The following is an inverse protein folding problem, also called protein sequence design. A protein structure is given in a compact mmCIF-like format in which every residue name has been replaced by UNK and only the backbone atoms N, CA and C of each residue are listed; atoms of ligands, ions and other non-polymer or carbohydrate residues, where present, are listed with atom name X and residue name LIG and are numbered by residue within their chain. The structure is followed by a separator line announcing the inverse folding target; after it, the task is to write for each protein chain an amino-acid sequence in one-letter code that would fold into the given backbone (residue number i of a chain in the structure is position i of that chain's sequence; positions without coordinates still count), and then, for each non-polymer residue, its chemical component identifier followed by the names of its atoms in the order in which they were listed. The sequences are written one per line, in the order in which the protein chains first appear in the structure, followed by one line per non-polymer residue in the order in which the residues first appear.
data_IF_934840363602
#
_entry.id   IF_934840363602
#
_cell.length_a   1.000
_cell.length_b   1.000
_cell.length_c   1.000
_cell.angle_alpha   90.00
_cell.angle_beta   90.00
_cell.angle_gamma   90.00
#
_symmetry.space_group_name_H-M   'P 1'
#
loop_
_entity.id
_entity.type
_entity.pdbx_description
1 polymer ?
#
# COMPACT_ATOMS: atom_id res chain seq x y z
N UNK A 1 -54.87 49.82 26.30
CA UNK A 1 -54.48 48.42 25.80
C UNK A 1 -53.10 48.25 25.51
N UNK A 2 -51.97 48.31 26.16
CA UNK A 2 -51.58 47.71 27.15
C UNK A 2 -49.94 46.99 26.53
N UNK A 3 -49.16 47.91 26.95
CA UNK A 3 -47.72 47.78 28.00
C UNK A 3 -47.23 47.17 28.25
N UNK A 4 -45.83 46.98 28.21
CA UNK A 4 -44.55 46.38 27.62
C UNK A 4 -43.16 47.33 28.14
N UNK A 5 -43.08 47.73 29.45
CA UNK A 5 -41.48 48.79 29.40
C UNK A 5 -40.56 47.38 29.94
N UNK A 6 -39.21 47.18 29.81
CA UNK A 6 -38.37 46.92 29.90
C UNK A 6 -37.11 48.02 30.24
N UNK A 7 -36.89 48.45 31.49
CA UNK A 7 -35.41 49.21 31.89
C UNK A 7 -34.83 47.88 32.56
N UNK A 8 -33.87 47.49 32.11
CA UNK A 8 -32.97 46.83 33.19
C UNK A 8 -32.01 47.96 33.24
N UNK A 9 -31.49 48.43 34.33
CA UNK A 9 -30.16 49.35 34.15
C UNK A 9 -28.58 49.30 33.54
N UNK A 10 -27.60 49.71 33.55
CA UNK A 10 -26.45 49.77 33.84
C UNK A 10 -26.21 49.80 34.90
N UNK A 11 -25.24 48.54 35.43
CA UNK A 11 -24.12 48.61 36.11
C UNK A 11 -22.94 48.26 35.51
N UNK A 12 -21.80 48.87 36.19
CA UNK A 12 -20.57 48.59 35.67
C UNK A 12 -19.96 47.51 35.80
N UNK A 13 -19.30 46.42 35.21
CA UNK A 13 -17.92 45.94 35.22
C UNK A 13 -17.58 45.27 34.39
N UNK A 14 -16.28 46.29 34.01
CA UNK A 14 -16.08 46.21 32.45
C UNK A 14 -15.04 44.69 32.81
N UNK A 15 -15.34 43.50 32.30
CA UNK A 15 -14.57 42.56 32.19
C UNK A 15 -13.91 42.70 30.59
N UNK A 16 -12.60 42.90 31.32
CA UNK A 16 -11.34 42.86 30.15
C UNK A 16 -11.19 41.38 30.10
N UNK A 17 -12.32 40.84 29.03
CA UNK A 17 -11.93 39.49 28.54
C UNK A 17 -10.38 39.39 27.79
N UNK A 18 -9.25 39.28 28.68
CA UNK A 18 -7.96 38.83 28.17
C UNK A 18 -8.27 37.62 26.97
N UNK A 19 -8.79 37.71 25.83
CA UNK A 19 -8.26 36.60 25.15
C UNK A 19 -6.64 36.08 25.32
N UNK A 20 -6.27 35.30 26.35
CA UNK A 20 -5.06 34.76 25.83
C UNK A 20 -5.56 33.72 24.55
N UNK A 21 -4.71 34.53 23.42
CA UNK A 21 -4.57 33.80 22.04
C UNK A 21 -3.81 32.04 22.74
N UNK A 22 -4.65 31.36 22.66
CA UNK A 22 -4.23 30.32 22.69
C UNK A 22 -3.46 29.82 21.66
N UNK A 23 -1.89 30.17 21.53
CA UNK A 23 -1.35 29.42 20.79
C UNK A 23 -1.70 28.41 20.29
N UNK A 24 -1.94 28.62 18.63
CA UNK A 24 -2.26 26.84 18.65
C UNK A 24 -1.18 26.07 18.41
N UNK A 25 -1.30 25.21 18.93
CA UNK A 25 0.14 24.06 18.75
C UNK A 25 0.58 24.45 17.27
N UNK A 26 1.45 24.53 17.02
CA UNK A 26 2.03 24.62 15.17
C UNK A 26 1.46 22.98 14.85
N UNK A 27 0.54 23.08 13.90
CA UNK A 27 -0.13 21.73 13.26
C UNK A 27 1.33 21.33 12.48
N UNK A 28 1.98 20.34 12.98
CA UNK A 28 3.26 19.79 12.22
C UNK A 28 2.88 18.14 12.26
N UNK A 29 2.68 17.03 11.35
CA UNK A 29 2.82 16.22 11.64
C UNK A 29 3.69 15.30 12.57
N UNK A 30 3.62 14.49 13.33
CA UNK A 30 4.49 14.15 14.44
C UNK A 30 5.10 13.41 13.78
N UNK A 31 6.54 12.90 14.35
CA UNK A 31 7.61 11.60 13.65
C UNK A 31 7.81 10.52 15.01
N UNK A 32 7.78 9.52 14.82
CA UNK A 32 7.71 8.70 14.70
C UNK A 32 8.91 7.66 15.07
N UNK A 33 9.79 7.58 15.71
CA UNK A 33 11.40 6.90 15.29
C UNK A 33 11.38 5.66 16.24
N UNK A 34 11.02 4.78 15.39
CA UNK A 34 10.74 2.91 16.28
C UNK A 34 12.17 2.91 16.32
N UNK A 35 11.89 2.13 17.16
CA UNK A 35 13.51 1.24 18.17
C UNK A 35 13.47 0.17 18.51
N UNK A 36 12.07 -0.53 18.17
CA UNK A 36 11.92 -1.65 18.73
C UNK A 36 11.66 -2.96 17.12
N UNK A 37 12.12 -3.64 16.90
CA UNK A 37 11.35 -4.77 16.14
C UNK A 37 9.78 -5.47 16.38
N UNK A 38 9.84 -5.85 17.54
CA UNK A 38 8.66 -6.50 18.42
C UNK A 38 7.23 -5.72 17.56
N UNK A 39 6.52 -6.77 17.64
CA UNK A 39 5.03 -6.64 17.16
C UNK A 39 4.43 -6.36 18.37
N UNK A 40 3.89 -5.12 19.21
CA UNK A 40 3.60 -4.78 20.13
C UNK A 40 2.59 -3.53 19.88
N UNK A 41 1.46 -3.10 20.16
CA UNK A 41 0.94 -2.01 20.54
C UNK A 41 0.73 -0.94 21.52
N UNK A 42 0.33 0.09 20.92
CA UNK A 42 0.85 1.23 21.76
C UNK A 42 0.12 0.88 23.70
N UNK A 43 0.94 1.59 24.33
CA UNK A 43 0.58 1.70 25.61
C UNK A 43 -0.78 2.39 25.78
N UNK A 44 -0.41 3.89 25.14
CA UNK A 44 -1.91 4.56 25.53
C UNK A 44 -1.73 5.52 23.86
N UNK A 45 -2.63 5.50 23.29
CA UNK A 45 -2.93 6.83 22.08
C UNK A 45 -2.98 8.17 22.56
N UNK A 46 -1.71 8.91 22.74
CA UNK A 46 -1.24 9.64 23.43
C UNK A 46 -0.37 10.71 22.96
N UNK A 47 -0.38 10.50 21.04
CA UNK A 47 0.72 11.40 20.52
C UNK A 47 2.54 10.78 20.92
N UNK A 48 2.77 9.31 21.70
CA UNK A 48 3.90 9.03 21.72
C UNK A 48 4.03 7.65 21.71
N UNK A 49 4.58 7.26 20.66
CA UNK A 49 4.98 6.21 20.08
C UNK A 49 5.75 5.58 21.69
N UNK A 50 5.18 4.24 22.23
CA UNK A 50 5.42 3.81 23.85
C UNK A 50 4.68 2.76 23.89
N UNK A 51 5.49 1.38 23.44
CA UNK A 51 4.32 0.09 24.45
C UNK A 51 4.53 -0.07 25.48
N UNK A 52 3.72 -1.05 26.04
CA UNK A 52 3.54 -1.62 28.03
C UNK A 52 5.24 -1.80 28.09
N UNK A 53 6.29 -2.18 27.57
CA UNK A 53 7.37 -2.66 27.56
C UNK A 53 8.33 -1.80 28.78
N UNK A 54 9.26 -2.48 29.72
CA UNK A 54 10.38 -1.96 30.14
C UNK A 54 11.66 -1.64 30.01
N UNK A 55 12.18 -0.84 29.75
CA UNK A 55 11.33 0.62 29.50
C UNK A 55 10.57 0.77 28.56
N UNK A 56 10.19 1.61 28.16
CA UNK A 56 9.24 1.57 26.79
C UNK A 56 9.95 1.41 25.48
N UNK A 57 9.54 1.18 24.53
CA UNK A 57 9.80 1.21 23.45
C UNK A 57 9.00 1.68 22.23
N UNK A 58 9.57 1.83 20.69
CA UNK A 58 8.48 2.52 20.15
C UNK A 58 8.83 1.30 18.92
N UNK A 59 7.50 0.60 18.49
CA UNK A 59 7.68 -0.80 17.59
C UNK A 59 6.78 0.39 16.66
N UNK A 60 6.92 -0.25 15.47
CA UNK A 60 6.03 -0.37 14.20
C UNK A 60 4.68 -0.28 13.97
N UNK A 61 3.84 -1.03 14.68
CA UNK A 61 2.79 -1.06 15.26
C UNK A 61 2.45 0.13 16.17
N UNK A 62 2.75 0.02 17.07
CA UNK A 62 2.88 1.67 18.33
C UNK A 62 2.99 2.90 17.05
N UNK A 63 3.65 2.85 16.26
CA UNK A 63 4.28 3.95 15.21
C UNK A 63 2.51 4.27 14.61
N UNK A 64 2.14 3.25 14.10
CA UNK A 64 0.84 3.26 13.29
C UNK A 64 -0.49 3.63 13.87
N UNK A 65 -0.48 3.36 15.29
CA UNK A 65 -1.58 3.38 16.19
C UNK A 65 -1.44 5.28 16.36
N UNK A 66 -0.64 5.76 16.92
CA UNK A 66 -0.46 6.60 17.16
C UNK A 66 -0.50 7.75 15.56
N UNK A 67 -0.42 7.19 14.59
CA UNK A 67 -0.66 8.39 13.48
C UNK A 67 -2.37 8.02 12.90
N UNK A 68 -2.39 7.28 12.91
CA UNK A 68 -3.92 6.60 13.10
C UNK A 68 -4.89 7.34 13.53
N UNK A 69 -4.49 7.95 14.80
CA UNK A 69 -4.65 9.04 15.50
C UNK A 69 -4.94 10.63 15.49
N UNK A 70 -3.96 10.85 14.63
CA UNK A 70 -4.03 12.47 14.24
C UNK A 70 -4.62 12.63 12.93
N UNK A 71 -5.02 13.97 12.50
CA UNK A 71 -5.60 14.43 11.35
C UNK A 71 -4.50 15.29 10.16
N UNK A 72 -3.19 15.16 10.69
CA UNK A 72 -1.89 15.89 10.03
C UNK A 72 -1.07 14.49 9.57
N UNK A 73 -0.46 15.10 8.87
CA UNK A 73 0.56 13.89 7.75
C UNK A 73 1.95 14.02 8.55
N UNK A 74 1.59 12.36 8.87
CA UNK A 74 2.89 12.18 9.98
C UNK A 74 3.81 11.02 9.30
N UNK A 75 5.37 11.10 9.95
CA UNK A 75 6.31 10.28 9.57
C UNK A 75 6.64 9.22 10.77
N UNK A 76 7.05 8.14 10.16
CA UNK A 76 7.79 7.19 10.67
C UNK A 76 9.09 6.95 9.94
N UNK A 77 9.96 6.81 11.10
CA UNK A 77 11.21 6.21 10.74
C UNK A 77 11.32 4.89 11.11
N UNK A 78 11.78 4.01 10.05
CA UNK A 78 12.02 2.76 10.21
C UNK A 78 13.64 2.43 10.05
N UNK A 79 14.36 2.20 11.24
CA UNK A 79 15.39 1.50 10.57
C UNK A 79 15.67 0.22 10.32
N UNK A 80 16.56 -0.52 10.34
CA UNK A 80 17.39 -1.08 9.83
C UNK A 80 16.65 -2.84 10.61
N UNK A 81 16.03 -3.65 9.83
CA UNK A 81 15.46 -4.36 11.08
C UNK A 81 14.37 -5.21 10.82
N UNK A 82 13.86 -6.27 11.24
CA UNK A 82 12.94 -7.48 10.77
C UNK A 82 11.77 -7.11 11.81
N UNK A 83 10.87 -6.77 11.17
CA UNK A 83 9.72 -6.33 11.79
C UNK A 83 8.45 -7.63 11.57
N UNK A 84 8.44 -8.35 12.13
CA UNK A 84 7.78 -9.76 12.11
C UNK A 84 6.29 -9.44 12.80
N UNK A 85 5.36 -9.17 12.25
CA UNK A 85 3.99 -8.95 12.52
C UNK A 85 3.45 -10.42 13.34
N UNK A 86 3.54 -10.62 13.96
CA UNK A 86 3.19 -11.64 15.05
C UNK A 86 1.59 -11.83 16.32
N UNK A 87 0.87 -10.73 16.16
CA UNK A 87 -0.29 -10.21 16.72
C UNK A 87 -1.00 -10.73 15.28
N UNK A 88 -1.86 -12.27 15.72
CA UNK A 88 -3.12 -12.58 14.77
C UNK A 88 -4.23 -12.04 15.32
N UNK A 89 -5.13 -11.65 14.39
CA UNK A 89 -6.31 -11.49 14.08
C UNK A 89 -6.53 -11.07 12.80
N UNK A 90 -7.50 -11.49 12.16
CA UNK A 90 -8.50 -11.10 10.46
C UNK A 90 -9.77 -9.78 10.87
N UNK A 91 -9.35 -8.56 10.24
CA UNK A 91 -10.62 -8.21 10.61
C UNK A 91 -11.12 -7.49 11.58
N UNK A 92 -10.12 -6.74 11.75
CA UNK A 92 -9.88 -5.65 13.08
C UNK A 92 -9.46 -3.99 12.41
N UNK A 93 -10.21 -3.13 12.31
CA UNK A 93 -9.96 -1.75 11.52
C UNK A 93 -8.93 -0.88 12.65
N UNK A 94 -8.04 -0.67 12.39
CA UNK A 94 -7.02 0.25 13.20
C UNK A 94 -5.32 -0.74 13.77
N UNK A 95 -5.06 -1.26 12.81
CA UNK A 95 -3.90 -2.22 13.29
C UNK A 95 -3.65 -2.73 14.68
N UNK A 96 -4.54 -2.85 15.34
CA UNK A 96 -4.93 -3.76 16.76
C UNK A 96 -4.16 -5.12 16.87
N UNK A 97 -4.72 -5.82 15.37
CA UNK A 97 -4.06 -7.56 15.27
C UNK A 97 -3.87 -7.03 14.06
N UNK A 98 -2.52 -8.32 13.69
CA UNK A 98 -2.89 -8.73 12.09
C UNK A 98 -2.15 -7.75 11.56
N UNK A 99 -2.69 -7.61 9.93
CA UNK A 99 -1.94 -6.81 9.41
C UNK A 99 -1.84 -4.97 10.29
N UNK A 100 -1.46 -4.20 8.73
CA UNK A 100 -1.33 -3.05 9.81
C UNK A 100 -2.28 -1.68 8.73
N UNK A 101 -3.31 -1.32 9.33
CA UNK A 101 -4.08 -0.63 8.59
C UNK A 101 -3.43 0.66 8.38
N UNK A 102 -3.65 1.65 7.41
CA UNK A 102 -2.91 3.10 7.48
C UNK A 102 -4.50 3.92 7.54
N UNK A 103 -4.87 4.81 7.81
CA UNK A 103 -6.27 5.19 8.14
C UNK A 103 -5.96 7.19 7.62
N UNK A 104 -4.85 7.38 7.68
CA UNK A 104 -4.63 8.85 7.29
C UNK A 104 -3.05 9.26 6.83
N UNK A 105 -2.95 10.21 6.55
CA UNK A 105 -2.03 10.82 5.42
C UNK A 105 -0.82 9.96 6.81
N UNK A 106 0.41 9.64 5.77
CA UNK A 106 1.55 8.70 6.39
C UNK A 106 2.89 8.73 5.66
N UNK A 107 3.37 9.04 5.78
CA UNK A 107 4.94 8.88 5.26
C UNK A 107 6.05 7.68 6.25
N UNK A 108 6.55 7.04 5.52
CA UNK A 108 7.35 5.59 5.88
C UNK A 108 8.66 5.39 5.51
N UNK A 109 9.71 6.10 5.96
CA UNK A 109 11.00 6.16 5.53
C UNK A 109 11.62 5.01 6.06
N UNK A 110 12.37 3.97 5.24
CA UNK A 110 13.13 2.76 5.70
C UNK A 110 14.84 2.86 5.64
N UNK A 111 15.00 2.48 6.32
CA UNK A 111 16.58 2.74 5.92
C UNK A 111 17.14 1.83 4.78
N UNK A 112 16.77 1.33 3.82
CA UNK A 112 16.56 0.76 2.57
C UNK A 112 16.06 -0.59 2.68
N UNK A 113 16.79 -1.90 1.71
CA UNK A 113 16.10 -3.18 1.82
C UNK A 113 15.98 -3.77 2.85
N UNK A 114 17.04 -3.81 3.56
CA UNK A 114 17.05 -4.09 5.00
C UNK A 114 15.77 -4.03 6.01
N UNK A 115 15.54 -2.79 5.94
CA UNK A 115 13.48 -2.51 6.47
C UNK A 115 12.91 -3.31 6.24
N UNK A 116 12.79 -4.50 7.04
CA UNK A 116 12.37 -5.19 6.40
C UNK A 116 10.41 -6.29 7.19
N UNK A 117 9.72 -5.23 6.19
CA UNK A 117 7.66 -5.24 7.38
C UNK A 117 7.49 -6.85 6.86
N UNK A 118 7.45 -7.90 8.17
CA UNK A 118 6.94 -8.91 6.98
C UNK A 118 5.82 -9.70 8.29
N UNK A 119 4.68 -10.04 7.11
CA UNK A 119 3.74 -10.73 7.50
C UNK A 119 3.72 -11.99 8.29
N UNK A 120 2.12 -12.76 8.37
CA UNK A 120 2.28 -14.10 8.66
C UNK A 120 1.24 -14.98 8.53
N UNK A 121 0.04 -14.30 9.07
CA UNK A 121 -1.16 -14.91 8.41
C UNK A 121 -2.22 -14.33 8.46
N UNK A 122 -1.59 -13.00 7.76
CA UNK A 122 -2.31 -11.60 7.72
C UNK A 122 -1.77 -11.13 6.31
N UNK A 123 -2.08 -9.93 5.21
CA UNK A 123 -2.06 -8.95 4.81
C UNK A 123 -0.72 -8.10 5.79
N UNK A 124 0.46 -7.42 5.08
CA UNK A 124 0.83 -6.56 5.63
C UNK A 124 0.39 -5.19 5.77
N UNK A 125 -0.29 -4.72 4.77
CA UNK A 125 -0.40 -3.19 4.84
C UNK A 125 -1.90 -3.44 4.45
N UNK A 126 -3.10 -2.61 4.85
CA UNK A 126 -3.85 -1.83 4.23
C UNK A 126 -3.80 -0.51 4.09
N UNK A 127 -4.22 0.17 3.39
CA UNK A 127 -4.78 1.41 2.93
C UNK A 127 -5.83 2.08 2.64
N UNK A 128 -6.41 3.34 3.42
CA UNK A 128 -7.83 2.88 3.51
C UNK A 128 -8.58 4.17 2.49
N UNK A 129 -9.15 4.15 1.77
CA UNK A 129 -9.78 5.35 0.91
C UNK A 129 -9.12 6.82 1.36
N UNK A 130 -8.93 7.16 0.00
CA UNK A 130 -8.66 8.98 0.37
C UNK A 130 -7.21 9.02 1.32
N UNK A 131 -6.60 8.08 1.73
CA UNK A 131 -5.61 8.22 2.46
C UNK A 131 -4.30 8.38 1.55
N UNK A 132 -3.64 9.23 1.11
CA UNK A 132 -1.89 9.79 0.98
C UNK A 132 -1.01 8.39 1.52
N UNK A 133 -0.31 7.96 1.09
CA UNK A 133 0.62 7.06 1.92
C UNK A 133 1.67 7.36 0.97
N UNK A 134 2.56 7.44 1.51
CA UNK A 134 4.18 7.38 0.92
C UNK A 134 5.14 6.05 1.91
N UNK A 135 5.60 5.18 1.19
CA UNK A 135 6.64 4.26 2.03
C UNK A 135 7.91 4.16 0.78
N UNK A 136 8.42 4.64 1.42
CA UNK A 136 10.42 4.49 0.58
C UNK A 136 11.18 3.49 1.24
N UNK A 137 11.84 3.06 0.77
CA UNK A 137 13.59 2.45 0.87
C UNK A 137 13.55 1.43 2.20
N UNK A 138 12.16 0.35 1.75
CA UNK A 138 11.73 -0.94 2.86
C UNK A 138 11.66 -1.87 1.78
N UNK A 139 11.50 -3.69 3.12
CA UNK A 139 11.13 -4.77 1.85
C UNK A 139 9.89 -5.08 2.92
N UNK A 140 8.72 -5.37 1.97
CA UNK A 140 7.48 -5.83 2.08
C UNK A 140 7.23 -7.40 1.63
N UNK A 141 7.10 -8.45 2.81
CA UNK A 141 7.25 -9.34 1.94
C UNK A 141 6.37 -10.42 3.51
N UNK A 142 6.35 -11.85 2.92
CA UNK A 142 5.42 -12.72 3.43
C UNK A 142 4.47 -12.32 4.11
N UNK A 143 3.76 -11.42 3.71
CA UNK A 143 1.99 -11.38 3.70
C UNK A 143 1.47 -12.46 3.44
N UNK A 144 0.47 -13.40 4.36
CA UNK A 144 -0.28 -14.21 3.99
C UNK A 144 -1.85 -14.14 4.11
N UNK A 145 -2.55 -13.67 3.33
CA UNK A 145 -3.87 -13.74 3.60
C UNK A 145 -4.71 -14.75 2.65
N UNK A 146 -5.54 -15.59 3.48
CA UNK A 146 -6.44 -16.78 3.25
C UNK A 146 -5.85 -18.02 3.06
N UNK A 147 -6.30 -18.63 2.15
CA UNK A 147 -6.27 -19.99 1.89
C UNK A 147 -6.91 -20.44 0.56
N UNK A 148 -6.41 -21.24 -0.44
CA UNK A 148 -7.40 -21.56 -1.81
C UNK A 148 -8.19 -21.62 -1.45
N UNK A 149 -9.55 -21.00 -1.95
CA UNK A 149 -10.86 -21.90 -2.16
C UNK A 149 -11.79 -20.71 -0.98
N UNK A 150 -10.94 -19.91 -0.13
CA UNK A 150 -11.49 -18.72 0.53
C UNK A 150 -12.30 -17.92 -0.22
N UNK A 151 -13.59 -16.84 -0.16
CA UNK A 151 -14.24 -16.10 -1.23
C UNK A 151 -14.44 -14.43 -0.40
N UNK A 152 -14.31 -13.77 -1.44
CA UNK A 152 -14.51 -12.55 -0.50
C UNK A 152 -13.41 -11.61 -1.05
N UNK A 153 -13.45 -9.89 -1.19
CA UNK A 153 -12.21 -9.37 -1.56
C UNK A 153 -11.84 -8.87 -0.69
N UNK A 154 -12.08 -8.93 0.75
CA UNK A 154 -11.03 -8.89 2.00
C UNK A 154 -10.07 -10.02 2.35
N UNK A 155 -10.04 -11.15 1.15
CA UNK A 155 -8.75 -11.52 0.96
C UNK A 155 -7.48 -11.42 -0.27
N UNK A 156 -7.46 -10.05 -0.72
CA UNK A 156 -6.99 -9.74 -1.27
C UNK A 156 -5.55 -8.61 -1.18
N UNK A 157 -4.68 -8.86 -1.96
CA UNK A 157 -3.26 -7.82 -1.48
C UNK A 157 -2.48 -8.37 -0.55
N UNK A 158 -2.11 -9.81 -0.49
CA UNK A 158 -1.04 -10.38 0.40
C UNK A 158 -0.11 -9.34 0.85
N UNK A 159 0.70 -8.67 0.16
CA UNK A 159 1.20 -7.83 0.72
C UNK A 159 0.92 -6.68 1.54
N UNK A 160 0.46 -6.01 0.22
CA UNK A 160 -0.25 -4.53 0.31
C UNK A 160 -2.13 -4.66 -0.58
N UNK A 161 -3.44 -3.80 0.53
CA UNK A 161 -4.50 -3.70 -0.61
C UNK A 161 -4.14 -2.16 -0.08
N UNK A 162 -4.80 -1.50 -1.64
CA UNK A 162 -4.27 0.15 -1.56
C UNK A 162 -6.19 0.58 -1.82
N UNK A 163 -7.26 0.80 -1.03
CA UNK A 163 -7.93 1.49 -1.44
C UNK A 163 -7.83 2.79 -1.31
N UNK A 164 -6.99 3.72 -1.22
CA UNK A 164 -6.04 5.12 -1.50
C UNK A 164 -5.07 5.59 -1.78
N UNK A 165 -4.34 6.47 -1.80
CA UNK A 165 -3.56 6.81 -2.82
C UNK A 165 -1.98 6.54 -2.06
N UNK A 166 -1.29 5.45 -2.86
CA UNK A 166 -0.07 4.60 -2.38
C UNK A 166 1.00 5.14 -3.34
N UNK A 167 1.84 5.82 -2.74
CA UNK A 167 3.03 6.36 -3.14
C UNK A 167 4.34 5.15 -2.76
N UNK A 168 5.17 4.54 -3.71
CA UNK A 168 6.22 3.06 -3.55
C UNK A 168 7.14 3.48 -4.28
N UNK A 169 8.78 4.10 -3.25
CA UNK A 169 9.76 4.19 -4.02
C UNK A 169 10.96 3.66 -3.44
N UNK A 170 11.77 2.95 -3.70
CA UNK A 170 12.80 2.56 -3.72
C UNK A 170 12.17 0.77 -2.87
N UNK A 171 11.30 0.52 -3.08
CA UNK A 171 10.09 -0.46 -2.24
C UNK A 171 10.28 -2.05 -3.04
N UNK A 172 10.73 -3.20 -2.04
CA UNK A 172 10.46 -4.36 -2.66
C UNK A 172 9.76 -4.71 -1.77
N UNK A 173 8.69 -5.33 -2.82
CA UNK A 173 7.55 -6.40 -2.20
C UNK A 173 7.55 -7.84 -2.90
N UNK A 174 7.76 -8.70 -1.60
CA UNK A 174 8.32 -9.94 -2.15
C UNK A 174 7.49 -10.93 -1.47
N UNK A 175 7.60 -12.34 -2.07
CA UNK A 175 7.16 -13.57 -1.32
C UNK A 175 5.37 -13.42 -0.56
N UNK A 176 4.58 -12.26 -1.05
CA UNK A 176 3.68 -12.80 -0.50
C UNK A 176 2.26 -13.07 -0.87
N UNK A 177 1.33 -13.73 -0.49
CA UNK A 177 0.71 -14.28 -0.93
C UNK A 177 -0.37 -14.07 -0.74
N UNK A 178 -2.06 -14.11 -1.66
CA UNK A 178 -3.17 -13.99 -0.74
C UNK A 178 -4.32 -15.10 -1.68
N UNK A 179 -5.58 -15.36 -0.96
CA UNK A 179 -6.48 -16.13 -1.31
C UNK A 179 -6.59 -15.55 -3.14
N UNK A 180 -7.51 -14.42 -2.76
CA UNK A 180 -7.93 -13.57 -3.77
C UNK A 180 -7.07 -12.11 -4.33
N UNK A 181 -7.32 -11.64 -5.30
CA UNK A 181 -6.59 -10.16 -5.65
C UNK A 181 -5.26 -10.46 -5.88
N UNK A 182 -4.29 -9.07 -5.67
CA UNK A 182 -3.26 -9.38 -5.99
C UNK A 182 -2.24 -10.10 -5.14
N UNK A 183 -1.16 -11.24 -5.40
CA UNK A 183 -0.69 -11.56 -4.45
C UNK A 183 0.49 -10.68 -3.76
N UNK A 184 1.16 -9.91 -4.38
CA UNK A 184 1.55 -8.97 -4.15
C UNK A 184 1.04 -7.62 -3.51
N UNK A 185 0.39 -6.99 -4.58
CA UNK A 185 -0.52 -5.51 -4.20
C UNK A 185 -2.10 -5.54 -4.79
N UNK A 186 -2.87 -5.38 -4.17
CA UNK A 186 -4.51 -5.08 -4.80
C UNK A 186 -4.98 -3.61 -4.48
N UNK A 187 -5.02 -2.88 -5.73
CA UNK A 187 -5.08 -1.86 -5.61
C UNK A 187 -7.15 -1.92 -6.30
N UNK A 188 -8.04 -1.11 -5.54
CA UNK A 188 -9.20 -1.15 -5.78
C UNK A 188 -9.70 0.50 -5.73
N UNK A 189 -10.16 0.96 -6.50
CA UNK A 189 -10.51 2.41 -6.38
C UNK A 189 -9.73 3.74 -6.50
N UNK A 190 -8.52 3.39 -5.86
CA UNK A 190 -7.06 4.29 -5.08
C UNK A 190 -6.43 4.48 -6.81
N UNK A 191 -5.35 5.56 -6.52
CA UNK A 191 -4.47 5.79 -7.23
C UNK A 191 -3.03 4.91 -6.72
N UNK A 192 -2.33 4.61 -7.81
CA UNK A 192 -1.17 3.47 -6.90
C UNK A 192 0.30 4.36 -7.90
N UNK A 193 0.95 4.74 -7.63
CA UNK A 193 2.33 4.83 -8.24
C UNK A 193 3.89 4.93 -7.65
N UNK A 194 4.55 3.86 -8.37
CA UNK A 194 5.72 3.07 -7.97
C UNK A 194 7.03 3.30 -8.65
N UNK A 195 7.51 3.88 -7.87
CA UNK A 195 9.34 4.16 -8.48
C UNK A 195 10.48 3.38 -7.98
N UNK A 196 11.52 3.27 -9.05
CA UNK A 196 12.19 2.28 -8.96
C UNK A 196 12.37 0.93 -7.94
N UNK A 197 11.09 0.60 -7.73
CA UNK A 197 10.12 -0.75 -7.09
C UNK A 197 10.55 -2.15 -8.29
N UNK A 198 10.53 -2.84 -7.09
CA UNK A 198 10.73 -4.64 -7.27
C UNK A 198 9.36 -5.45 -6.94
N UNK A 199 8.79 -6.14 -7.19
CA UNK A 199 7.92 -6.93 -7.10
C UNK A 199 7.95 -8.07 -8.05
N UNK A 200 8.14 -9.19 -6.94
CA UNK A 200 8.50 -10.33 -7.14
C UNK A 200 8.20 -11.62 -5.98
N UNK A 201 8.30 -12.58 -6.89
CA UNK A 201 8.01 -14.25 -5.92
C UNK A 201 6.49 -14.07 -5.38
N UNK A 202 5.57 -12.90 -5.86
CA UNK A 202 4.10 -13.05 -4.68
C UNK A 202 3.44 -14.19 -5.73
N UNK A 203 2.14 -14.53 -5.15
CA UNK A 203 1.80 -15.67 -5.56
C UNK A 203 0.09 -14.89 -5.16
N UNK A 204 -0.90 -15.16 -6.02
CA UNK A 204 -2.31 -15.27 -6.15
C UNK A 204 -2.64 -16.72 -6.03
N UNK A 205 -3.17 -17.33 -4.66
CA UNK A 205 -4.32 -18.93 -5.33
C UNK A 205 -5.19 -19.14 -6.01
N UNK A 206 -6.08 -18.11 -6.41
CA UNK A 206 -7.29 -18.00 -7.07
C UNK A 206 -6.43 -17.22 -8.60
N UNK A 207 -7.80 -16.87 -9.10
CA UNK A 207 -8.22 -16.49 -10.41
C UNK A 207 -7.33 -14.96 -10.94
N UNK A 208 -6.93 -14.37 -10.19
CA UNK A 208 -6.47 -12.77 -9.85
C UNK A 208 -4.73 -13.21 -10.06
N UNK A 209 -5.02 -11.42 -10.07
CA UNK A 209 -3.54 -11.15 -10.67
C UNK A 209 -2.00 -11.96 -9.73
N UNK A 210 -0.89 -12.62 -10.06
CA UNK A 210 0.34 -13.07 -9.07
C UNK A 210 0.84 -11.69 -8.41
N UNK A 211 1.10 -10.72 -8.87
CA UNK A 211 1.95 -9.72 -8.56
C UNK A 211 0.85 -8.64 -8.15
N UNK A 212 0.18 -8.11 -9.67
CA UNK A 212 -0.47 -6.89 -9.23
C UNK A 212 -2.13 -7.66 -9.50
N UNK A 213 -2.89 -7.14 -9.22
CA UNK A 213 -4.48 -6.91 -9.37
C UNK A 213 -4.72 -5.48 -8.89
N UNK A 214 -5.78 -4.91 -10.51
CA UNK A 214 -5.97 -3.31 -10.35
C UNK A 214 -7.36 -3.62 -10.85
N UNK A 215 -8.67 -3.10 -10.18
CA UNK A 215 -9.82 -2.82 -10.83
C UNK A 215 -9.88 -1.07 -10.39
N UNK A 216 -10.52 -0.44 -11.20
CA UNK A 216 -11.40 0.49 -10.69
C UNK A 216 -9.87 1.85 -10.59
N UNK A 217 -8.96 1.18 -11.09
CA UNK A 217 -7.32 1.97 -10.37
C UNK A 217 -6.62 3.00 -11.40
N UNK A 218 -5.86 4.28 -10.92
CA UNK A 218 -5.28 4.77 -11.69
C UNK A 218 -3.89 4.44 -11.29
N UNK A 219 -2.66 3.27 -12.36
CA UNK A 219 -1.52 2.88 -11.77
C UNK A 219 -0.34 3.49 -12.58
N UNK A 220 0.51 3.85 -12.02
CA UNK A 220 1.46 4.42 -12.98
C UNK A 220 3.54 4.32 -12.58
N UNK A 221 3.82 2.95 -13.53
CA UNK A 221 4.92 2.49 -13.06
C UNK A 221 6.33 2.75 -13.65
N UNK A 222 7.23 3.39 -12.99
CA UNK A 222 8.37 4.69 -13.60
C UNK A 222 9.30 2.95 -13.08
N UNK A 223 10.36 2.57 -13.98
CA UNK A 223 11.60 2.09 -13.42
C UNK A 223 11.35 0.99 -12.44
N UNK A 224 10.30 0.25 -12.62
CA UNK A 224 9.43 -1.19 -11.91
C UNK A 224 10.01 -2.74 -12.24
N UNK A 225 10.47 -3.52 -12.00
CA UNK A 225 10.76 -4.78 -12.06
C UNK A 225 9.91 -5.71 -11.38
N UNK A 226 8.63 -6.30 -12.17
CA UNK A 226 7.60 -7.26 -11.83
C UNK A 226 8.13 -8.73 -12.26
N UNK A 227 8.77 -9.19 -11.76
CA UNK A 227 9.25 -10.37 -11.46
C UNK A 227 9.10 -12.24 -10.88
N UNK A 228 8.98 -13.21 -11.64
CA UNK A 228 8.89 -14.52 -11.03
C UNK A 228 7.27 -14.28 -10.18
N UNK A 229 6.57 -13.62 -10.57
CA UNK A 229 5.31 -13.39 -9.50
C UNK A 229 4.06 -14.83 -10.49
N UNK A 230 2.92 -15.17 -9.72
CA UNK A 230 2.19 -16.17 -9.85
C UNK A 230 0.37 -16.04 -9.44
N UNK A 231 -0.02 -16.38 -10.42
CA UNK A 231 -1.29 -16.71 -10.48
C UNK A 231 -1.78 -18.02 -10.86
N UNK A 232 -2.83 -18.74 -9.97
CA UNK A 232 -3.25 -20.11 -9.82
C UNK A 232 -3.95 -20.21 -10.77
N UNK A 233 -4.62 -18.56 -11.71
CA UNK A 233 -5.60 -19.62 -13.13
C UNK A 233 -4.91 -17.82 -14.36
N UNK A 234 -4.75 -16.43 -13.86
CA UNK A 234 -4.72 -15.22 -14.96
C UNK A 234 -3.96 -14.30 -13.99
N UNK A 235 -3.20 -13.68 -15.24
CA UNK A 235 -2.60 -12.48 -14.82
C UNK A 235 -1.54 -12.53 -14.14
N UNK A 236 -0.43 -13.36 -14.19
CA UNK A 236 0.51 -14.02 -13.71
C UNK A 236 1.56 -13.02 -12.63
N UNK A 237 1.82 -11.62 -13.58
CA UNK A 237 2.53 -10.55 -13.11
C UNK A 237 1.63 -9.38 -12.88
N UNK A 238 0.76 -8.90 -13.92
CA UNK A 238 -0.42 -7.97 -13.56
C UNK A 238 -1.65 -8.24 -13.83
N UNK A 239 -2.49 -8.18 -13.67
CA UNK A 239 -4.09 -8.80 -13.89
C UNK A 239 -4.51 -6.67 -13.91
N UNK A 240 -5.24 -6.04 -14.36
CA UNK A 240 -5.93 -5.12 -15.14
C UNK A 240 -7.19 -5.24 -15.71
N UNK A 241 -8.52 -4.83 -14.95
CA UNK A 241 -9.96 -5.22 -15.28
C UNK A 241 -10.71 -3.80 -14.34
N UNK A 242 -12.01 -4.29 -15.16
CA UNK A 242 -13.02 -2.42 -15.05
C UNK A 242 -11.92 -1.16 -14.87
N UNK A 243 -12.05 -0.85 -16.13
CA UNK A 243 -11.58 0.33 -16.35
C UNK A 243 -10.02 1.05 -15.91
N UNK A 244 -9.62 0.00 -15.32
CA UNK A 244 -8.27 0.96 -14.36
C UNK A 244 -7.61 0.94 -16.34
N UNK A 245 -6.37 1.97 -15.16
CA UNK A 245 -5.79 2.86 -16.50
C UNK A 245 -4.33 2.52 -15.69
N UNK A 246 -3.14 1.39 -16.48
CA UNK A 246 -2.11 1.49 -16.20
C UNK A 246 -1.06 1.88 -17.22
N UNK A 247 0.37 2.71 -16.92
CA UNK A 247 0.87 3.72 -17.46
C UNK A 247 3.01 3.06 -16.97
N UNK A 248 2.97 2.51 -17.99
CA UNK A 248 4.55 2.17 -17.74
C UNK A 248 5.55 2.41 -18.25
N UNK A 249 6.76 3.10 -17.86
CA UNK A 249 8.21 3.49 -18.11
C UNK A 249 9.38 3.54 -17.75
N UNK A 250 9.73 2.58 -18.70
CA UNK A 250 11.27 2.00 -18.49
C UNK A 250 11.32 0.45 -17.49
N UNK A 251 9.97 -0.02 -17.19
CA UNK A 251 9.60 -1.41 -16.75
C UNK A 251 10.28 -2.51 -17.27
N UNK A 252 10.19 -3.70 -16.30
CA UNK A 252 10.72 -4.86 -16.78
C UNK A 252 10.17 -6.33 -16.14
N UNK A 253 8.62 -6.87 -16.93
CA UNK A 253 7.74 -7.57 -16.65
C UNK A 253 8.57 -9.43 -17.36
N UNK A 254 8.95 -9.55 -16.08
CA UNK A 254 9.64 -11.57 -16.66
C UNK A 254 9.65 -12.52 -15.74
N UNK A 255 9.68 -13.73 -16.45
CA UNK A 255 9.52 -14.64 -15.55
C UNK A 255 8.22 -15.10 -14.99
N UNK A 256 7.39 -14.53 -14.83
CA UNK A 256 5.57 -14.45 -14.47
C UNK A 256 5.25 -15.23 -14.99
N UNK A 257 3.96 -16.27 -14.54
CA UNK A 257 3.32 -17.15 -14.42
C UNK A 257 2.25 -17.31 -14.59
N UNK A 258 0.87 -17.52 -15.01
CA UNK A 258 -0.43 -17.94 -15.20
C UNK A 258 -1.00 -19.02 -15.60
N UNK A 259 -1.64 -20.14 -15.19
CA UNK A 259 -2.05 -21.42 -15.43
C UNK A 259 -3.15 -21.29 -16.81
N UNK A 260 -3.90 -20.34 -16.78
CA UNK A 260 -4.64 -20.06 -18.22
C UNK A 260 -4.44 -18.85 -18.87
N UNK A 261 -4.26 -17.66 -18.68
CA UNK A 261 -4.08 -16.25 -19.73
C UNK A 261 -3.01 -15.51 -19.20
N UNK A 262 -2.71 -14.86 -19.64
CA UNK A 262 -1.95 -13.44 -19.41
C UNK A 262 -0.04 -13.62 -18.25
N UNK A 263 0.65 -14.38 -18.88
CA UNK A 263 1.45 -14.98 -17.77
C UNK A 263 2.20 -13.65 -17.03
N UNK A 264 2.23 -13.05 -17.76
CA UNK A 264 2.85 -11.60 -17.92
C UNK A 264 2.11 -10.32 -17.09
N UNK A 265 1.25 -9.96 -18.01
CA UNK A 265 0.19 -8.94 -18.11
C UNK A 265 -1.20 -9.72 -19.26
N UNK A 266 -2.17 -9.35 -17.82
CA UNK A 266 -3.58 -9.42 -18.64
C UNK A 266 -4.40 -8.05 -18.62
N UNK A 267 -4.99 -7.78 -19.58
CA UNK A 267 -6.02 -6.03 -19.96
C UNK A 267 -6.85 -7.14 -20.18
N UNK A 268 -8.34 -6.39 -19.45
CA UNK A 268 -9.58 -6.83 -19.80
C UNK A 268 -10.67 -5.78 -18.98
N UNK A 269 -11.91 -6.21 -19.23
CA UNK A 269 -12.68 -5.33 -19.15
C UNK A 269 -13.26 -3.58 -19.08
N UNK A 270 -12.44 -3.19 -20.46
CA UNK A 270 -12.19 -1.97 -21.08
C UNK A 270 -10.90 -1.36 -19.90
N UNK A 271 -10.07 -1.80 -19.37
CA UNK A 271 -9.05 -1.24 -19.18
C UNK A 271 -7.66 -1.17 -20.05
N UNK A 272 -7.07 0.13 -19.76
CA UNK A 272 -6.09 0.37 -20.71
C UNK A 272 -4.57 0.96 -20.42
N UNK A 273 -4.20 0.27 -20.97
CA UNK A 273 -2.17 0.07 -20.78
C UNK A 273 -1.76 1.29 -21.92
N UNK A 274 -0.96 1.79 -21.01
CA UNK A 274 0.24 2.67 -21.85
C UNK A 274 1.54 2.03 -21.72
N UNK A 275 2.40 1.41 -22.97
CA UNK A 275 3.89 1.46 -22.48
C UNK A 275 4.79 2.06 -23.18
N UNK A 276 5.83 2.43 -22.71
CA UNK A 276 7.01 3.28 -22.87
C UNK A 276 8.24 2.34 -22.44
N UNK A 277 8.99 1.54 -23.48
CA UNK A 277 10.08 1.37 -22.93
C UNK A 277 10.57 0.29 -22.15
N UNK A 278 9.41 -0.66 -22.28
CA UNK A 278 8.95 -1.94 -21.78
C UNK A 278 9.38 -3.23 -22.52
N UNK A 279 10.25 -3.93 -20.71
CA UNK A 279 10.45 -5.30 -21.53
C UNK A 279 9.63 -6.09 -21.00
N UNK A 280 9.07 -6.80 -22.12
CA UNK A 280 8.29 -7.93 -21.44
C UNK A 280 8.15 -9.71 -22.37
N UNK A 281 9.35 -10.42 -21.42
CA UNK A 281 10.20 -11.36 -21.34
C UNK A 281 9.84 -13.35 -20.41
N UNK A 282 10.07 -14.28 -20.93
CA UNK A 282 9.83 -15.21 -20.60
C UNK A 282 8.97 -15.57 -19.32
N UNK A 283 7.66 -14.94 -20.13
CA UNK A 283 6.47 -14.71 -18.91
C UNK A 283 5.27 -16.59 -19.68
N UNK A 284 4.74 -17.02 -18.76
CA UNK A 284 4.35 -18.41 -19.05
C UNK A 284 2.76 -18.00 -18.52
N UNK A 285 1.96 -18.22 -19.57
CA UNK A 285 -0.02 -18.83 -19.69
C UNK A 285 0.09 -19.69 -20.36
N UNK A 286 -1.14 -20.52 -19.94
CA UNK A 286 -1.69 -21.48 -20.88
C UNK A 286 -2.28 -21.53 -22.09
N UNK A 287 -2.52 -20.82 -22.23
CA UNK A 287 -2.39 -19.99 -24.14
C UNK A 287 -2.31 -18.57 -24.33
N UNK A 288 -1.07 -18.98 -25.21
CA UNK A 288 -0.10 -17.41 -26.00
C UNK A 288 -1.78 -16.65 -26.50
N UNK A 289 -1.99 -16.21 -25.83
CA UNK A 289 -2.74 -14.64 -26.47
C UNK A 289 -1.98 -13.16 -26.11
N UNK A 290 -1.00 -12.70 -26.87
CA UNK A 290 -0.76 -11.29 -26.36
C UNK A 290 0.75 -11.57 -26.34
N UNK A 291 1.99 -12.17 -27.18
CA UNK A 291 3.31 -12.48 -27.28
C UNK A 291 3.39 -10.63 -28.32
N UNK A 292 3.87 -9.60 -27.55
CA UNK A 292 4.13 -8.64 -28.51
C UNK A 292 4.60 -8.77 -29.58
N UNK A 293 4.34 -8.51 -31.11
CA UNK A 293 5.50 -8.80 -32.14
C UNK A 293 6.85 -8.66 -31.84
N UNK A 294 7.63 -9.44 -32.06
CA UNK A 294 9.22 -9.23 -32.16
C UNK A 294 9.76 -8.47 -32.84
N UNK A 295 10.16 -6.97 -32.78
CA UNK A 295 10.45 -6.04 -33.74
C UNK A 295 11.15 -6.91 -34.88
N UNK A 296 10.63 -6.84 -36.52
CA UNK A 296 11.15 -7.40 -37.48
C UNK A 296 12.73 -7.40 -37.22
N UNK A 297 13.56 -8.01 -37.70
CA UNK A 297 14.78 -8.06 -38.00
C UNK A 297 15.17 -7.20 -39.54
N UNK A 298 15.79 -6.18 -39.28
CA UNK A 298 16.07 -5.00 -40.17
C UNK A 298 16.55 -5.28 -41.40
N UNK A 299 15.82 -4.97 -42.27
CA UNK A 299 16.22 -5.05 -44.11
C UNK A 299 17.78 -4.88 -43.82
N UNK A 300 18.36 -5.88 -44.73
CA UNK A 300 19.63 -5.77 -44.89
C UNK A 300 19.68 -4.86 -45.92
N UNK A 301 20.31 -4.00 -46.27
CA UNK A 301 20.33 -3.09 -47.74
C UNK A 301 21.02 -4.31 -49.01
N UNK A 302 20.01 -4.36 -49.62
CA UNK A 302 20.85 -4.73 -50.85
C UNK A 302 21.52 -4.11 -52.08
N UNK A 303 22.74 -4.65 -51.97
CA UNK A 303 23.70 -4.15 -52.58
C UNK A 303 23.45 -3.99 -54.14
N UNK A 304 23.08 -3.17 -54.77
CA UNK A 304 23.40 -2.97 -56.28
C UNK A 304 23.76 -1.27 -56.39
#
# INVERSE_FOLDING_TARGET
MGTGILRVGASAAGAIVVFTLATCPQAHGLTFDVNNTADAADALIDGTCATTAVPPVCTLRAAIQEANATIESDVINLPDGKYVLKLVGAGEDNAATGGLDILHDLTINGAGAKAIIRGKKDRVFQIATETPVTMRDLTISKGKLGKKGDSGSEFSGGGIRNEGDLTLERVVVANNTAAHGGGGISSSGGSLTLTDVTVRNNKSLDDDGGGFDLGESTVTLTRVTISKNKSADEGGGIEATDDSVVTMTNCTVSGNSAKAQGGGLRNENGAALALTNVTIAGNKGGRAVGSIPRRPRGLQPSRT
#
